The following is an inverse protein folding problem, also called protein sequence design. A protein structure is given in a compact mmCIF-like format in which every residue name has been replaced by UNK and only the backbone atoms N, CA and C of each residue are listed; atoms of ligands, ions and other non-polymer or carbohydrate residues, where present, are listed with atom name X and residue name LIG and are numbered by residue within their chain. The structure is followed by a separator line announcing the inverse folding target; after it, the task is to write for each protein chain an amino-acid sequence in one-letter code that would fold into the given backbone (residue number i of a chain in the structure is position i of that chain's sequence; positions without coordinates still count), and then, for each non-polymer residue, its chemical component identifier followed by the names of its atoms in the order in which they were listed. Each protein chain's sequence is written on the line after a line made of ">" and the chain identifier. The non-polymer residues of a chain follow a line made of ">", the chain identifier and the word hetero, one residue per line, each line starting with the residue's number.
data_IF_244668751032
#
_entry.id   IF_244668751032
#
_cell.length_a   1.000
_cell.length_b   1.000
_cell.length_c   1.000
_cell.angle_alpha   90.00
_cell.angle_beta   90.00
_cell.angle_gamma   90.00
#
_symmetry.space_group_name_H-M   'P 1'
#
loop_
_entity.id
_entity.type
_entity.pdbx_description
1 polymer ?
#
# COMPACT_ATOMS: atom_id res chain seq x y z
N UNK A 1 7.87 24.61 10.22
CA UNK A 1 7.81 23.47 10.41
C UNK A 1 7.09 21.82 10.41
N UNK A 2 7.92 21.48 8.92
CA UNK A 2 6.92 20.38 8.90
C UNK A 2 7.71 18.88 8.88
N UNK A 3 7.19 18.43 10.04
CA UNK A 3 7.61 16.87 10.57
C UNK A 3 7.47 16.02 9.82
N UNK A 4 8.12 15.34 9.31
CA UNK A 4 7.25 14.05 8.33
C UNK A 4 6.33 13.42 9.43
N UNK A 5 5.02 12.71 8.88
CA UNK A 5 4.41 12.14 9.92
C UNK A 5 5.11 11.13 10.75
N UNK A 6 5.96 10.58 10.17
CA UNK A 6 7.03 9.37 10.87
C UNK A 6 7.45 9.42 12.02
N UNK A 7 7.89 10.64 12.48
CA UNK A 7 8.36 11.29 13.09
C UNK A 7 7.72 11.54 14.49
N UNK A 8 6.14 11.75 14.26
CA UNK A 8 5.20 12.56 15.27
C UNK A 8 5.07 11.52 15.73
N UNK A 9 4.86 9.96 14.98
CA UNK A 9 4.77 9.05 16.36
C UNK A 9 5.58 8.17 17.56
N UNK A 10 6.82 8.11 16.83
CA UNK A 10 7.92 8.40 17.52
C UNK A 10 7.87 9.46 18.85
N UNK A 11 7.97 10.66 18.30
CA UNK A 11 8.16 11.70 19.30
C UNK A 11 6.83 12.21 20.57
N UNK A 12 5.97 11.31 19.80
CA UNK A 12 4.47 11.63 20.60
C UNK A 12 4.34 10.89 21.64
N UNK A 13 4.61 9.46 21.27
CA UNK A 13 5.17 8.31 22.26
C UNK A 13 6.38 8.64 23.36
N UNK A 14 6.99 9.42 23.26
CA UNK A 14 8.49 9.97 23.72
C UNK A 14 7.47 10.61 24.95
N UNK A 15 7.01 11.44 24.05
CA UNK A 15 6.70 12.77 25.63
C UNK A 15 4.94 12.18 25.97
N UNK A 16 4.02 11.28 25.81
CA UNK A 16 3.64 10.98 26.48
C UNK A 16 3.35 9.83 27.60
N UNK A 17 4.71 8.97 27.39
CA UNK A 17 5.27 8.27 28.42
C UNK A 17 6.37 9.24 29.32
N UNK A 18 6.27 10.58 29.21
CA UNK A 18 8.05 10.94 29.83
C UNK A 18 9.24 10.15 29.57
N UNK A 19 9.25 9.65 28.71
CA UNK A 19 10.61 8.77 28.12
C UNK A 19 10.98 9.27 27.11
N UNK A 20 11.15 10.58 27.06
CA UNK A 20 12.20 11.24 26.17
C UNK A 20 13.60 10.08 26.07
N UNK A 21 14.81 10.35 25.27
CA UNK A 21 15.67 9.08 25.05
C UNK A 21 15.47 7.93 25.36
N UNK A 22 14.10 7.35 25.67
CA UNK A 22 13.71 5.95 25.20
C UNK A 22 13.20 5.98 23.55
N UNK A 23 13.53 4.65 22.75
CA UNK A 23 12.69 4.42 21.50
C UNK A 23 11.12 4.26 21.94
N UNK A 24 10.44 4.85 20.90
CA UNK A 24 8.96 4.79 21.21
C UNK A 24 8.53 4.97 22.46
N UNK A 25 9.23 5.83 23.46
CA UNK A 25 8.63 5.78 24.59
C UNK A 25 8.69 4.90 25.52
N UNK A 26 9.43 3.45 25.32
CA UNK A 26 9.89 2.11 26.07
C UNK A 26 9.01 1.33 25.47
N UNK A 27 7.99 1.18 24.66
CA UNK A 27 7.12 0.24 24.26
C UNK A 27 7.96 -0.48 23.51
N UNK A 28 7.31 -1.82 23.64
CA UNK A 28 7.78 -2.64 22.28
C UNK A 28 6.71 -2.36 21.63
N UNK A 29 7.31 -2.02 20.06
CA UNK A 29 6.83 -1.97 19.15
C UNK A 29 6.70 -3.09 18.12
N UNK A 30 5.88 -3.41 17.52
CA UNK A 30 6.31 -4.25 15.93
C UNK A 30 5.58 -3.50 15.24
N UNK A 31 5.96 -3.38 13.95
CA UNK A 31 5.61 -2.60 12.91
C UNK A 31 5.24 -4.01 11.61
N UNK A 32 4.31 -4.21 10.98
CA UNK A 32 3.76 -4.61 9.91
C UNK A 32 3.25 -4.30 9.00
N UNK A 33 3.73 -4.58 7.45
CA UNK A 33 3.25 -4.24 6.66
C UNK A 33 3.71 -4.44 4.91
N UNK A 34 4.22 -4.04 3.77
CA UNK A 34 4.14 -4.48 2.60
C UNK A 34 5.27 -3.36 1.63
N UNK A 35 6.41 -3.90 1.66
CA UNK A 35 7.29 -2.41 1.41
C UNK A 35 7.51 -1.91 -0.07
N UNK A 36 6.27 -2.91 -0.70
CA UNK A 36 6.38 -2.62 -2.08
C UNK A 36 4.58 -2.23 -2.52
N UNK A 37 3.85 -1.92 -1.55
CA UNK A 37 2.49 -1.29 -1.72
C UNK A 37 2.97 0.26 -1.88
N UNK A 38 2.24 0.83 -2.75
CA UNK A 38 2.13 2.36 -3.24
C UNK A 38 2.33 3.35 -1.61
N UNK A 39 3.69 4.07 -2.44
CA UNK A 39 4.05 5.23 -1.45
C UNK A 39 2.42 5.67 -1.06
N UNK A 40 2.63 6.89 0.07
CA UNK A 40 2.13 7.70 0.77
C UNK A 40 1.18 8.86 -0.27
N UNK A 41 0.19 8.83 -0.43
CA UNK A 41 0.26 10.31 -1.23
C UNK A 41 0.81 11.19 -1.41
N UNK A 42 1.45 11.91 -0.96
CA UNK A 42 2.12 13.03 -0.32
C UNK A 42 3.41 12.78 -0.01
N UNK A 43 4.20 11.54 -0.13
CA UNK A 43 5.35 11.32 0.11
C UNK A 43 6.04 10.48 0.03
N UNK A 44 7.72 10.39 0.53
CA UNK A 44 7.90 8.84 -0.41
C UNK A 44 8.01 8.05 0.71
N UNK A 45 8.46 6.49 0.60
CA UNK A 45 8.11 5.40 1.41
C UNK A 45 8.30 5.59 2.96
N UNK A 46 7.56 4.95 3.67
CA UNK A 46 7.47 5.35 4.66
C UNK A 46 8.98 5.06 5.50
N UNK A 47 9.79 3.67 4.79
CA UNK A 47 11.14 3.11 5.27
C UNK A 47 12.51 4.07 4.78
N UNK A 48 12.22 5.06 3.94
CA UNK A 48 13.18 6.15 3.24
C UNK A 48 13.39 7.22 4.64
N UNK A 49 14.43 7.50 5.07
CA UNK A 49 14.79 8.54 5.12
C UNK A 49 14.92 9.90 4.89
N UNK A 50 14.42 11.04 5.10
CA UNK A 50 14.45 12.33 4.18
C UNK A 50 16.17 12.69 4.16
N UNK A 51 16.37 12.97 2.93
CA UNK A 51 18.27 13.70 2.76
C UNK A 51 17.94 15.01 4.50
N UNK A 52 17.07 15.67 4.21
CA UNK A 52 17.08 16.81 5.53
C UNK A 52 17.65 16.21 6.56
N UNK A 53 17.02 14.90 7.34
CA UNK A 53 17.08 14.12 8.47
C UNK A 53 18.27 13.18 8.34
N UNK A 54 19.07 12.88 7.34
CA UNK A 54 20.18 11.71 7.44
C UNK A 54 21.31 12.32 8.43
N UNK A 55 21.80 13.34 9.09
CA UNK A 55 22.26 13.43 10.53
C UNK A 55 21.74 12.31 11.67
N UNK A 56 20.43 12.22 11.71
CA UNK A 56 19.52 11.91 12.67
C UNK A 56 19.59 10.39 12.55
N UNK A 57 19.13 9.79 13.67
CA UNK A 57 18.88 8.21 13.82
C UNK A 57 18.24 7.33 12.47
N UNK A 58 18.41 7.18 11.74
CA UNK A 58 17.14 6.49 10.89
C UNK A 58 16.19 5.07 11.84
N UNK A 59 15.29 5.43 12.26
CA UNK A 59 14.69 4.79 12.89
C UNK A 59 14.14 3.32 13.01
N UNK A 60 13.98 3.08 10.96
CA UNK A 60 13.58 1.57 10.73
C UNK A 60 15.10 0.97 11.43
N UNK A 61 16.39 1.36 11.48
CA UNK A 61 17.25 0.25 12.26
C UNK A 61 17.50 0.11 13.30
N UNK A 62 16.24 0.72 14.18
CA UNK A 62 15.93 0.07 15.12
C UNK A 62 15.08 -0.99 15.50
N UNK A 63 14.66 -1.51 14.48
CA UNK A 63 14.15 -3.01 14.34
C UNK A 63 14.32 -4.01 13.85
N UNK A 64 14.33 -5.29 14.74
CA UNK A 64 14.52 -6.31 13.59
C UNK A 64 13.44 -6.76 12.47
N UNK A 65 14.22 -6.73 11.09
CA UNK A 65 12.99 -7.46 9.96
C UNK A 65 13.08 -8.89 10.24
N UNK A 66 11.98 -9.29 10.30
CA UNK A 66 11.31 -10.46 9.72
C UNK A 66 10.25 -10.69 8.53
N UNK A 67 10.61 -11.41 7.72
CA UNK A 67 10.03 -11.43 6.57
C UNK A 67 9.25 -12.98 6.54
N UNK A 68 7.79 -12.81 6.19
CA UNK A 68 6.40 -14.09 5.62
C UNK A 68 7.10 -14.39 4.53
N UNK A 69 7.48 -15.58 4.39
CA UNK A 69 7.65 -15.79 2.99
C UNK A 69 6.76 -16.96 2.37
N UNK A 70 5.60 -17.64 3.72
CA UNK A 70 4.33 -18.73 3.52
C UNK A 70 3.69 -17.89 2.87
N UNK A 71 2.84 -17.68 1.89
CA UNK A 71 1.60 -17.18 1.52
C UNK A 71 0.36 -18.13 1.83
N UNK A 72 -0.68 -17.86 2.71
CA UNK A 72 -1.48 -18.81 2.90
C UNK A 72 -2.90 -18.73 1.88
N UNK A 73 -2.68 -17.32 1.44
CA UNK A 73 -4.03 -17.35 0.23
C UNK A 73 -4.15 -18.27 -1.02
N UNK A 74 -2.78 -18.57 -1.15
CA UNK A 74 -2.92 -19.27 -2.74
C UNK A 74 -2.00 -20.55 -2.91
N UNK A 75 -3.10 -21.70 -2.01
CA UNK A 75 -2.50 -23.16 -2.09
C UNK A 75 -3.15 -24.32 -3.80
N UNK A 76 -4.09 -23.28 -4.00
CA UNK A 76 -4.51 -23.86 -5.20
C UNK A 76 -3.91 -23.24 -6.66
N UNK A 77 -3.20 -22.16 -6.64
CA UNK A 77 -2.64 -21.43 -7.84
C UNK A 77 -1.51 -21.13 -7.79
N UNK A 78 -0.20 -22.14 -7.28
CA UNK A 78 1.22 -21.38 -7.44
C UNK A 78 1.80 -20.49 -8.72
N UNK A 79 1.21 -21.07 -9.83
CA UNK A 79 1.86 -20.09 -11.23
C UNK A 79 1.17 -18.95 -11.03
N UNK A 80 0.06 -18.47 -10.58
CA UNK A 80 -0.27 -17.00 -10.53
C UNK A 80 0.37 -16.18 -9.78
N UNK A 81 0.52 -16.81 -8.51
CA UNK A 81 1.71 -16.28 -7.21
C UNK A 81 2.76 -15.78 -7.87
N UNK A 82 3.63 -17.17 -8.46
CA UNK A 82 4.52 -16.76 -8.92
C UNK A 82 4.57 -15.03 -9.67
N UNK A 83 3.94 -15.24 -10.48
CA UNK A 83 3.66 -14.32 -11.70
C UNK A 83 3.45 -12.95 -10.85
N UNK A 84 2.73 -12.65 -10.27
CA UNK A 84 2.47 -11.83 -8.93
C UNK A 84 3.78 -11.10 -8.41
N UNK A 85 4.64 -12.39 -7.52
CA UNK A 85 5.57 -12.07 -7.03
C UNK A 85 6.89 -11.69 -8.41
N UNK A 86 6.86 -12.12 -8.94
CA UNK A 86 8.10 -11.40 -10.71
C UNK A 86 7.80 -10.24 -10.57
N UNK A 87 6.28 -9.78 -11.18
CA UNK A 87 5.91 -8.75 -11.38
C UNK A 87 5.97 -7.60 -9.81
N UNK A 88 6.10 -7.83 -8.69
CA UNK A 88 6.36 -6.94 -7.43
C UNK A 88 8.29 -6.71 -7.67
N UNK A 89 9.04 -7.82 -8.35
CA UNK A 89 9.91 -7.16 -8.70
C UNK A 89 10.46 -6.44 -9.27
N UNK A 90 9.99 -7.04 -10.88
CA UNK A 90 10.14 -6.39 -12.29
C UNK A 90 9.23 -5.89 -12.74
N UNK A 91 9.05 -4.46 -12.95
CA UNK A 91 8.06 -3.53 -13.24
C UNK A 91 7.67 -3.72 -14.97
N UNK A 92 9.13 -4.07 -15.58
CA UNK A 92 9.24 -4.15 -17.34
C UNK A 92 8.56 -5.47 -17.57
N UNK A 93 8.32 -6.51 -16.52
CA UNK A 93 8.16 -7.85 -17.09
C UNK A 93 6.33 -7.60 -16.78
N UNK A 94 5.93 -5.97 -16.53
CA UNK A 94 4.50 -6.01 -15.98
C UNK A 94 4.08 -5.60 -17.67
N UNK A 95 4.97 -4.23 -17.98
CA UNK A 95 4.46 -3.87 -18.91
C UNK A 95 4.62 -4.59 -20.31
N UNK A 96 5.12 -6.07 -20.55
CA UNK A 96 5.15 -6.69 -21.50
C UNK A 96 4.11 -7.60 -21.51
N UNK A 97 3.49 -7.63 -20.38
CA UNK A 97 2.49 -8.15 -20.04
C UNK A 97 0.93 -7.60 -19.98
N UNK A 98 1.26 -6.47 -19.82
CA UNK A 98 -0.33 -5.84 -20.19
C UNK A 98 -0.89 -5.66 -21.84
N UNK A 99 -2.29 -6.46 -21.25
CA UNK A 99 -3.31 -6.37 -22.45
C UNK A 99 -3.48 -5.23 -22.73
N UNK A 100 -3.18 -5.10 -23.88
CA UNK A 100 -3.69 -3.41 -24.66
C UNK A 100 -5.46 -3.03 -24.57
N UNK A 101 -5.72 -3.86 -24.58
CA UNK A 101 -7.49 -3.94 -24.46
C UNK A 101 -8.52 -4.66 -23.77
N UNK A 102 -8.77 -4.15 -22.93
CA UNK A 102 -9.71 -5.34 -21.82
C UNK A 102 -10.81 -5.60 -22.58
N UNK A 103 -10.46 -7.37 -23.21
CA UNK A 103 -11.71 -7.85 -24.32
C UNK A 103 -12.09 -8.68 -23.05
N UNK A 104 -13.42 -8.24 -22.93
CA UNK A 104 -14.12 -8.65 -21.68
C UNK A 104 -15.75 -7.98 -21.94
N UNK A 105 -16.81 -9.19 -22.26
CA UNK A 105 -18.11 -8.53 -21.78
C UNK A 105 -18.72 -8.65 -20.15
N UNK A 106 -17.99 -7.45 -19.32
CA UNK A 106 -17.93 -7.76 -18.08
C UNK A 106 -19.41 -7.05 -17.58
N UNK A 107 -19.81 -8.00 -16.60
CA UNK A 107 -20.93 -8.13 -16.04
C UNK A 107 -21.19 -7.13 -14.79
N UNK A 108 -21.43 -6.12 -15.42
CA UNK A 108 -21.81 -5.01 -14.45
C UNK A 108 -22.49 -5.50 -12.94
N UNK A 109 -23.16 -6.53 -13.10
CA UNK A 109 -23.99 -7.08 -11.85
C UNK A 109 -23.28 -8.09 -10.97
N UNK A 110 -22.04 -8.46 -11.59
CA UNK A 110 -21.23 -9.43 -10.44
C UNK A 110 -19.99 -8.87 -10.41
N UNK A 111 -19.16 -7.91 -11.08
CA UNK A 111 -17.49 -8.00 -11.08
C UNK A 111 -17.31 -6.22 -10.41
N UNK A 112 -16.09 -6.60 -9.99
CA UNK A 112 -15.53 -5.01 -9.12
C UNK A 112 -14.57 -4.42 -9.91
N UNK A 113 -14.72 -3.54 -10.35
CA UNK A 113 -13.63 -2.83 -11.08
C UNK A 113 -12.57 -1.80 -10.60
N UNK A 114 -11.40 -1.76 -10.19
CA UNK A 114 -10.56 -0.83 -9.91
C UNK A 114 -10.00 -0.40 -10.97
N UNK A 115 -10.19 1.01 -10.74
CA UNK A 115 -9.73 2.09 -11.75
C UNK A 115 -8.57 3.24 -11.15
N UNK A 116 -7.61 3.46 -11.73
CA UNK A 116 -6.58 4.57 -11.96
C UNK A 116 -7.09 5.73 -11.12
N UNK A 117 -8.03 6.62 -10.83
CA UNK A 117 -8.60 7.69 -11.09
C UNK A 117 -9.99 7.84 -10.23
N UNK A 118 -10.14 8.15 -9.09
CA UNK A 118 -11.60 8.74 -8.76
C UNK A 118 -12.70 9.16 -9.56
N UNK A 119 -11.93 10.29 -10.24
CA UNK A 119 -12.76 10.75 -11.38
C UNK A 119 -13.78 9.30 -12.14
N UNK A 120 -12.92 8.26 -12.78
CA UNK A 120 -13.17 7.68 -13.42
C UNK A 120 -14.20 6.75 -12.87
N UNK A 121 -13.73 6.14 -11.29
CA UNK A 121 -14.16 5.42 -10.51
C UNK A 121 -16.06 5.81 -10.43
N UNK A 122 -16.02 7.51 -10.07
CA UNK A 122 -17.18 8.07 -10.16
C UNK A 122 -18.24 7.84 -11.44
N UNK A 123 -17.26 8.23 -12.57
CA UNK A 123 -17.91 8.49 -13.87
C UNK A 123 -18.47 6.86 -14.25
N UNK A 124 -17.62 5.64 -13.81
CA UNK A 124 -18.58 4.58 -13.91
C UNK A 124 -19.57 4.32 -12.70
N UNK A 125 -19.58 4.25 -11.41
CA UNK A 125 -20.54 3.92 -10.35
C UNK A 125 -21.76 5.13 -10.39
N UNK A 126 -21.47 6.25 -11.06
CA UNK A 126 -22.60 7.13 -12.17
C UNK A 126 -23.28 6.09 -12.73
N UNK A 127 -22.60 5.92 -13.36
CA UNK A 127 -23.59 4.67 -14.65
C UNK A 127 -24.06 3.56 -14.59
N UNK A 128 -23.49 2.99 -13.44
CA UNK A 128 -24.06 1.38 -13.04
C UNK A 128 -25.42 1.88 -12.00
N UNK A 129 -25.20 3.31 -11.38
CA UNK A 129 -26.21 3.70 -10.31
C UNK A 129 -27.57 3.93 -11.42
N UNK A 130 -27.42 4.72 -12.80
CA UNK A 130 -28.20 4.89 -13.09
C UNK A 130 -29.20 3.74 -14.18
N UNK A 131 -28.31 2.85 -14.62
CA UNK A 131 -28.87 1.39 -15.02
C UNK A 131 -29.40 0.67 -14.23
N UNK A 132 -29.02 0.43 -12.75
CA UNK A 132 -29.95 -0.08 -11.85
C UNK A 132 -31.63 1.29 -11.34
N UNK A 133 -30.96 1.84 -11.73
CA UNK A 133 -32.24 2.87 -11.26
C UNK A 133 -33.15 2.74 -12.06
N UNK A 134 -33.34 2.66 -13.80
CA UNK A 134 -33.72 2.46 -15.08
C UNK A 134 -34.43 0.91 -15.04
N UNK A 135 -33.73 0.01 -14.35
CA UNK A 135 -34.10 -1.13 -14.26
C UNK A 135 -35.36 -1.33 -13.30
N UNK A 136 -35.58 -0.63 -12.70
CA UNK A 136 -36.78 -0.67 -11.59
C UNK A 136 -37.97 -0.02 -11.63
N UNK A 137 -38.06 0.28 -12.76
CA UNK A 137 -40.00 0.79 -13.58
C UNK A 137 -40.29 -0.51 -13.82
#
# INVERSE_FOLDING_TARGET
>A
MHGSIRNIAHDWLRQLKKKENEAFGGLKTIAFGDLFQLPPIRGDQAFHQPEKFVPAIHFWRLFSLAELTEDMQQQDDTTFFDLLNALRAHFALLESKMLPEASGDFDLDREIRINPTSAQVDAHNTAVFDRYRTKKV
#
